data_IF_974683241534
#
_entry.id   IF_974683241534
#
_cell.length_a   1.000
_cell.length_b   1.000
_cell.length_c   1.000
_cell.angle_alpha   90.00
_cell.angle_beta   90.00
_cell.angle_gamma   90.00
#
_symmetry.space_group_name_H-M   'P 1'
#
loop_
_entity.id
_entity.type
_entity.pdbx_description
1 polymer ?
#
# COMPACT_ATOMS: atom_id res chain seq x y z
N UNK A 1 5.52 -13.43 8.06
CA UNK A 1 5.03 -12.64 7.21
C UNK A 1 6.78 -11.67 6.77
N UNK A 2 6.94 -11.13 5.67
CA UNK A 2 8.32 -10.89 5.26
C UNK A 2 9.21 -9.68 6.42
N UNK A 3 8.55 -9.32 6.85
CA UNK A 3 9.20 -9.03 8.03
C UNK A 3 10.08 -9.79 9.42
N UNK A 4 9.02 -10.91 8.95
CA UNK A 4 10.19 -12.51 9.70
C UNK A 4 11.38 -13.16 9.27
N UNK A 5 11.37 -12.36 8.15
CA UNK A 5 12.11 -13.07 7.19
C UNK A 5 13.76 -11.95 7.21
N UNK A 6 13.74 -10.84 7.91
CA UNK A 6 14.93 -9.61 8.39
C UNK A 6 15.88 -10.08 9.61
N UNK A 7 16.74 -10.48 8.91
CA UNK A 7 17.92 -11.21 9.67
C UNK A 7 18.03 -9.51 11.11
N UNK A 8 17.90 -10.30 12.57
CA UNK A 8 18.39 -9.96 13.68
C UNK A 8 17.07 -8.84 14.22
N UNK A 9 16.32 -9.03 13.41
CA UNK A 9 14.83 -7.79 13.25
C UNK A 9 13.89 -8.44 14.50
N UNK A 10 13.68 -7.65 15.41
CA UNK A 10 12.49 -7.29 16.42
C UNK A 10 11.42 -7.28 16.21
N UNK A 11 10.55 -8.31 15.76
CA UNK A 11 8.87 -7.54 14.72
C UNK A 11 7.84 -7.57 16.20
N UNK A 12 7.27 -6.83 15.60
CA UNK A 12 5.80 -6.42 16.64
C UNK A 12 4.61 -5.92 15.57
N UNK A 13 3.54 -6.50 16.00
CA UNK A 13 2.45 -6.39 15.01
C UNK A 13 1.41 -5.21 16.03
N UNK A 14 1.04 -4.29 15.12
CA UNK A 14 -0.31 -3.63 15.39
C UNK A 14 -1.48 -3.83 14.71
N UNK A 15 -2.66 -3.38 14.98
CA UNK A 15 -4.24 -3.64 14.51
C UNK A 15 -3.87 -2.76 13.31
N UNK A 16 -3.62 -1.37 13.32
CA UNK A 16 -3.68 -0.32 12.56
C UNK A 16 -2.20 0.42 11.85
N UNK A 17 -2.35 0.78 10.83
CA UNK A 17 -0.69 1.71 10.16
C UNK A 17 -0.73 2.68 10.71
N UNK A 18 -1.92 3.42 11.73
CA UNK A 18 -1.42 4.79 12.57
C UNK A 18 -0.78 4.48 13.49
N UNK A 19 -1.39 3.06 14.40
CA UNK A 19 -0.42 2.93 15.77
C UNK A 19 0.86 2.87 15.06
N UNK A 20 1.69 2.12 14.37
CA UNK A 20 3.13 1.75 13.43
C UNK A 20 3.66 3.47 13.40
N UNK A 21 2.78 4.14 12.82
CA UNK A 21 3.73 5.31 12.71
C UNK A 21 3.95 6.37 14.06
N UNK A 22 3.20 5.95 15.08
CA UNK A 22 2.91 6.15 16.52
C UNK A 22 4.31 6.11 17.28
N UNK A 23 4.50 4.92 16.99
CA UNK A 23 5.62 3.77 17.22
C UNK A 23 6.93 4.17 17.03
N UNK A 24 6.73 4.50 15.49
CA UNK A 24 8.12 4.83 14.66
C UNK A 24 8.62 6.30 15.31
N UNK A 25 7.18 7.20 15.30
CA UNK A 25 8.01 8.56 15.92
C UNK A 25 8.31 9.15 17.45
N UNK A 26 7.63 7.43 18.18
CA UNK A 26 8.07 7.80 19.89
C UNK A 26 9.25 7.33 19.81
N UNK A 27 9.78 6.58 18.72
CA UNK A 27 11.56 5.95 18.89
C UNK A 27 11.03 4.51 19.20
N UNK A 28 9.94 3.79 19.49
CA UNK A 28 9.51 2.22 19.83
C UNK A 28 9.93 1.35 18.46
N UNK A 29 10.27 1.70 17.36
CA UNK A 29 10.98 1.16 16.38
C UNK A 29 11.97 1.87 15.55
N UNK A 30 12.97 1.00 14.88
CA UNK A 30 13.26 2.31 14.17
C UNK A 30 13.14 1.72 12.67
N UNK A 31 12.02 0.88 12.30
CA UNK A 31 10.90 1.27 10.77
C UNK A 31 9.52 0.35 10.46
N UNK A 32 9.30 0.77 9.73
CA UNK A 32 7.66 -0.05 9.47
C UNK A 32 8.08 -0.31 8.22
N UNK A 33 7.03 -1.72 8.50
CA UNK A 33 6.64 -2.46 6.95
C UNK A 33 5.10 -2.70 6.82
N UNK A 34 5.02 -1.94 5.64
CA UNK A 34 3.65 -1.93 4.83
C UNK A 34 3.79 -1.95 3.60
N UNK A 35 2.38 -2.15 2.69
CA UNK A 35 1.78 -1.84 1.66
C UNK A 35 2.26 -0.38 1.15
N UNK A 36 3.40 -0.46 0.15
CA UNK A 36 3.52 1.11 -0.38
C UNK A 36 2.62 1.91 -0.83
N UNK A 37 1.53 1.81 -0.77
CA UNK A 37 0.28 2.53 -1.42
C UNK A 37 -0.25 3.01 -0.23
N UNK A 38 0.31 2.38 1.32
CA UNK A 38 -0.26 3.00 2.74
C UNK A 38 0.43 3.77 3.05
N UNK A 39 2.09 3.63 2.58
CA UNK A 39 2.80 4.52 3.12
C UNK A 39 2.73 6.02 2.09
N UNK A 40 2.73 5.22 0.73
CA UNK A 40 2.96 7.01 0.31
C UNK A 40 1.59 7.67 0.19
N UNK A 41 0.30 7.19 0.70
CA UNK A 41 -0.60 7.90 1.15
C UNK A 41 -0.79 8.65 2.57
N UNK A 42 -0.06 8.39 3.11
CA UNK A 42 0.43 8.58 4.56
C UNK A 42 1.58 10.25 4.48
N UNK A 43 2.78 9.53 3.52
CA UNK A 43 3.49 11.01 3.28
C UNK A 43 3.04 12.02 2.67
N UNK A 44 1.96 11.84 1.42
CA UNK A 44 0.78 12.65 1.11
C UNK A 44 0.03 13.41 1.95
N UNK A 45 -0.44 12.71 2.76
CA UNK A 45 -1.38 13.44 3.08
C UNK A 45 -1.22 14.44 4.89
N UNK A 46 -0.55 13.52 5.54
CA UNK A 46 0.11 13.64 6.65
C UNK A 46 0.97 14.88 6.60
N UNK A 47 2.28 14.39 6.01
CA UNK A 47 3.25 15.33 5.24
C UNK A 47 4.21 14.97 6.68
N UNK A 48 4.72 14.02 7.02
CA UNK A 48 5.60 14.12 7.93
C UNK A 48 6.90 14.83 7.52
N UNK A 49 7.71 15.18 8.11
CA UNK A 49 9.28 15.93 8.04
C UNK A 49 9.82 15.62 8.91
N UNK A 50 9.72 14.35 9.65
CA UNK A 50 10.46 13.41 10.49
C UNK A 50 10.79 12.02 10.34
N UNK A 51 10.38 11.43 9.09
CA UNK A 51 10.15 10.37 8.38
C UNK A 51 10.49 10.34 7.02
N UNK A 52 11.04 9.39 6.25
CA UNK A 52 11.28 9.22 5.10
C UNK A 52 10.69 7.70 4.55
N UNK A 53 10.22 7.67 3.25
CA UNK A 53 9.49 6.53 2.60
C UNK A 53 11.33 5.88 2.09
N UNK A 54 11.58 4.48 2.03
CA UNK A 54 12.89 4.14 1.59
C UNK A 54 12.28 3.80 0.19
N UNK A 55 13.29 4.02 -0.84
CA UNK A 55 13.75 3.13 -1.80
C UNK A 55 13.85 1.74 -1.96
N UNK A 56 12.96 1.16 -2.93
CA UNK A 56 12.90 -0.55 -2.90
C UNK A 56 11.76 -1.23 -2.17
N UNK A 57 11.99 -2.35 -2.78
CA UNK A 57 10.68 -2.95 -2.32
C UNK A 57 11.36 -4.55 -1.71
N UNK A 58 10.73 -5.23 -0.35
CA UNK A 58 10.98 -6.23 -0.03
C UNK A 58 10.43 -7.24 -1.04
N UNK A 59 9.21 -7.09 -1.23
CA UNK A 59 8.70 -8.01 -2.47
C UNK A 59 7.72 -6.90 -3.29
N UNK A 60 7.39 -7.28 -4.22
CA UNK A 60 6.48 -6.96 -5.61
C UNK A 60 4.94 -8.04 -5.60
N UNK A 61 4.15 -7.80 -5.15
CA UNK A 61 2.60 -8.57 -5.35
C UNK A 61 1.51 -7.72 -6.42
N UNK A 62 0.69 -8.26 -7.29
CA UNK A 62 -0.48 -7.60 -7.76
C UNK A 62 -1.65 -7.89 -6.93
N UNK A 63 -2.34 -6.61 -6.60
CA UNK A 63 -3.54 -6.50 -5.97
C UNK A 63 -4.88 -7.04 -6.80
N UNK A 64 -5.78 -7.72 -5.99
CA UNK A 64 -6.93 -8.64 -6.59
C UNK A 64 -8.55 -8.03 -5.49
N UNK A 65 -9.38 -8.34 -6.23
CA UNK A 65 -10.64 -8.06 -5.48
C UNK A 65 -11.12 -9.87 -5.23
N UNK A 66 -10.92 -10.00 -3.94
CA UNK A 66 -11.40 -11.41 -3.14
C UNK A 66 -13.07 -11.61 -3.72
N UNK A 67 -13.34 -12.47 -4.35
CA UNK A 67 -14.44 -12.97 -4.93
C UNK A 67 -15.37 -14.10 -4.47
N UNK A 68 -16.08 -14.51 -4.48
CA UNK A 68 -16.60 -15.57 -3.74
C UNK A 68 -16.32 -16.62 -5.12
N UNK A 69 -15.91 -17.84 -5.24
CA UNK A 69 -15.12 -18.81 -6.32
C UNK A 69 -16.33 -18.99 -7.17
N UNK A 70 -17.69 -19.47 -6.75
CA UNK A 70 -19.18 -19.69 -7.20
C UNK A 70 -19.60 -18.73 -8.20
N UNK A 71 -19.85 -17.41 -7.58
CA UNK A 71 -20.07 -16.48 -8.45
C UNK A 71 -19.44 -15.72 -9.81
N UNK A 72 -19.14 -16.88 -10.64
CA UNK A 72 -18.15 -16.27 -11.78
C UNK A 72 -19.26 -15.34 -12.97
N UNK A 73 -20.52 -14.76 -12.62
CA UNK A 73 -21.46 -14.12 -13.23
C UNK A 73 -20.87 -12.57 -12.94
N UNK A 74 -20.74 -12.60 -11.49
CA UNK A 74 -19.84 -10.95 -10.91
C UNK A 74 -18.71 -11.14 -10.93
N UNK A 75 -17.94 -11.75 -11.07
CA UNK A 75 -16.50 -12.14 -11.38
C UNK A 75 -16.37 -11.33 -12.97
N UNK A 76 -16.88 -11.91 -14.04
CA UNK A 76 -17.17 -11.73 -15.37
C UNK A 76 -17.46 -10.18 -15.71
N UNK A 77 -18.59 -9.65 -14.57
CA UNK A 77 -18.74 -8.21 -14.48
C UNK A 77 -17.86 -7.13 -14.11
N UNK A 78 -17.13 -7.41 -13.24
CA UNK A 78 -16.51 -6.95 -12.50
C UNK A 78 -15.01 -6.60 -13.52
N UNK A 79 -14.88 -7.91 -13.58
CA UNK A 79 -13.41 -7.71 -14.94
C UNK A 79 -13.49 -6.91 -16.09
N UNK A 80 -14.94 -7.45 -16.91
CA UNK A 80 -15.25 -6.21 -17.64
C UNK A 80 -15.40 -4.81 -17.59
N UNK A 81 -15.76 -4.25 -16.01
CA UNK A 81 -15.80 -2.93 -15.90
C UNK A 81 -14.62 -3.09 -15.34
N UNK A 82 -13.80 -3.26 -15.13
CA UNK A 82 -12.09 -3.16 -14.61
C UNK A 82 -11.31 -2.73 -16.31
N UNK A 83 -11.78 -3.52 -17.37
CA UNK A 83 -11.13 -3.33 -18.54
C UNK A 83 -11.42 -1.90 -19.06
N UNK A 84 -12.87 -1.56 -18.92
CA UNK A 84 -13.42 -0.50 -19.93
C UNK A 84 -12.71 0.79 -18.74
N UNK A 85 -12.56 0.99 -17.51
CA UNK A 85 -12.18 1.54 -16.98
C UNK A 85 -10.65 2.29 -16.89
N UNK A 86 -9.82 1.00 -17.74
CA UNK A 86 -8.66 1.25 -18.01
C UNK A 86 -8.79 1.37 -19.16
N UNK A 87 -9.26 1.29 -20.64
CA UNK A 87 -9.19 1.96 -21.94
C UNK A 87 -9.59 3.28 -21.87
N UNK A 88 -10.49 3.49 -21.11
CA UNK A 88 -11.07 4.94 -20.97
C UNK A 88 -10.26 5.94 -20.52
N UNK A 89 -8.98 5.63 -19.34
CA UNK A 89 -8.36 6.24 -18.88
C UNK A 89 -8.85 7.11 -17.05
N UNK A 90 -9.79 6.40 -17.11
CA UNK A 90 -10.09 6.57 -15.64
C UNK A 90 -9.60 5.99 -14.94
N UNK A 91 -9.23 4.95 -14.83
CA UNK A 91 -8.12 4.15 -14.09
C UNK A 91 -6.71 5.09 -13.66
N UNK A 92 -6.23 5.87 -14.51
CA UNK A 92 -5.05 6.28 -14.55
C UNK A 92 -5.50 7.74 -13.92
N UNK A 93 -6.69 8.34 -14.01
CA UNK A 93 -6.91 9.49 -13.08
C UNK A 93 -7.01 9.25 -11.77
N UNK A 94 -7.74 7.90 -11.45
CA UNK A 94 -7.51 7.73 -10.09
C UNK A 94 -6.26 7.51 -9.79
N UNK A 95 -5.46 6.49 -10.17
CA UNK A 95 -4.25 6.50 -9.55
C UNK A 95 -3.52 7.47 -9.54
N UNK A 96 -3.64 8.69 -10.59
CA UNK A 96 -2.75 10.32 -10.56
C UNK A 96 -3.51 11.12 -9.73
N UNK A 97 -4.62 10.66 -8.80
CA UNK A 97 -5.27 11.68 -7.88
C UNK A 97 -4.53 11.19 -6.51
N UNK A 98 -4.40 9.86 -6.45
CA UNK A 98 -4.09 9.73 -5.36
C UNK A 98 -2.47 9.03 -4.66
N UNK A 99 -1.84 8.74 -5.71
CA UNK A 99 -0.27 8.58 -5.67
C UNK A 99 0.87 9.27 -7.17
N UNK A 100 0.07 9.77 -8.06
CA UNK A 100 1.43 10.89 -8.86
C UNK A 100 2.00 11.59 -8.03
N UNK A 101 1.95 12.01 -7.13
CA UNK A 101 2.52 13.38 -6.22
C UNK A 101 3.60 12.74 -5.66
N UNK A 102 4.03 11.17 -5.16
CA UNK A 102 4.24 10.15 -4.56
C UNK A 102 5.69 9.26 -4.99
N UNK A 103 5.29 9.67 -6.79
CA UNK A 103 6.18 8.79 -6.83
C UNK A 103 7.53 9.51 -8.21
N UNK A 104 7.36 11.13 -7.53
CA UNK A 104 8.66 11.53 -8.27
C UNK A 104 9.50 12.38 -7.14
N UNK A 105 9.66 11.32 -6.05
CA UNK A 105 11.31 11.62 -5.64
C UNK A 105 12.36 10.43 -4.53
#
# INVERSE_FOLDING_TARGET
MYSEKIKDAQVTQFNSASETYLELRKGGCDAIINDRPVHAYYMATAKPDDVILLDGYISAESYGIVMNKNNTELQELVNRGFDKIKEDGTYQQIYDKWFKNNDEK
#
